data_IF_150520930751
#
_entry.id   IF_150520930751
#
_cell.length_a   1.000
_cell.length_b   1.000
_cell.length_c   1.000
_cell.angle_alpha   90.00
_cell.angle_beta   90.00
_cell.angle_gamma   90.00
#
_symmetry.space_group_name_H-M   'P 1'
#
loop_
_entity.id
_entity.type
_entity.pdbx_description
1 polymer ?
#
# COMPACT_ATOMS: atom_id res chain seq x y z
N UNK A 1 -18.36 -13.64 -0.69
CA UNK A 1 -17.22 -12.30 -1.32
C UNK A 1 -17.02 -12.74 -2.67
N UNK A 2 -16.76 -13.85 -3.19
CA UNK A 2 -16.62 -13.93 -4.27
C UNK A 2 -17.75 -13.76 -5.59
N UNK A 3 -18.79 -13.82 -5.40
CA UNK A 3 -20.28 -13.18 -5.99
C UNK A 3 -20.03 -11.82 -6.44
N UNK A 4 -19.69 -10.83 -5.62
CA UNK A 4 -19.41 -9.61 -5.74
C UNK A 4 -18.27 -9.05 -6.59
N UNK A 5 -16.93 -10.43 -6.87
CA UNK A 5 -15.87 -10.09 -7.59
C UNK A 5 -16.03 -10.44 -9.05
N UNK A 6 -17.66 -11.09 -9.78
CA UNK A 6 -17.66 -11.55 -10.91
C UNK A 6 -17.40 -10.29 -11.73
N UNK A 7 -16.70 -10.41 -12.85
CA UNK A 7 -16.58 -9.18 -13.61
C UNK A 7 -15.66 -8.12 -13.48
N UNK A 8 -14.90 -7.99 -12.44
CA UNK A 8 -14.30 -7.59 -11.64
C UNK A 8 -12.52 -8.26 -12.14
N UNK A 9 -12.00 -7.25 -12.92
CA UNK A 9 -10.34 -7.68 -13.13
C UNK A 9 -9.57 -6.80 -12.40
N UNK A 10 -9.97 -6.16 -11.53
CA UNK A 10 -8.43 -6.18 -10.23
C UNK A 10 -9.19 -5.61 -8.91
N UNK A 11 -8.78 -5.64 -7.80
CA UNK A 11 -9.16 -5.38 -6.36
C UNK A 11 -7.84 -4.81 -5.24
N UNK A 12 -8.56 -3.89 -5.43
CA UNK A 12 -7.69 -2.76 -4.50
C UNK A 12 -7.58 -3.04 -3.03
N UNK A 13 -6.90 -3.29 -2.24
CA UNK A 13 -6.49 -3.46 -0.87
C UNK A 13 -6.55 -2.54 -0.13
N UNK A 14 -6.67 -2.36 1.20
CA UNK A 14 -6.96 -1.58 2.33
C UNK A 14 -5.24 -1.46 2.51
N UNK A 15 -4.28 -2.70 2.75
CA UNK A 15 -2.77 -3.29 2.80
C UNK A 15 -2.50 -4.13 2.78
N UNK A 16 -1.43 -4.09 2.54
CA UNK A 16 -0.32 -5.40 1.25
C UNK A 16 -0.95 -6.87 2.74
N UNK A 17 -1.17 -6.59 3.97
CA UNK A 17 -1.10 -8.29 4.93
C UNK A 17 -2.90 -8.56 4.03
N UNK A 18 -3.84 -7.43 3.76
CA UNK A 18 -4.91 -8.36 2.94
C UNK A 18 -5.06 -8.24 1.64
N UNK A 19 -4.21 -7.71 1.29
CA UNK A 19 -4.05 -7.94 -0.72
C UNK A 19 -3.14 -9.51 -0.34
N UNK A 20 -1.94 -9.56 0.28
CA UNK A 20 -1.66 -11.52 0.15
C UNK A 20 -2.63 -12.07 0.64
N UNK A 21 -3.58 -12.23 1.23
CA UNK A 21 -4.40 -13.05 2.00
C UNK A 21 -5.60 -13.23 0.87
N UNK A 22 -5.92 -12.29 0.05
CA UNK A 22 -6.83 -12.18 -0.81
C UNK A 22 -6.42 -12.73 -1.93
N UNK A 23 -4.75 -12.57 -2.12
CA UNK A 23 -4.27 -13.72 -3.28
C UNK A 23 -4.43 -14.78 -3.45
N UNK A 24 -4.11 -15.34 -1.66
CA UNK A 24 -3.90 -16.86 -1.36
C UNK A 24 -5.55 -17.20 -1.38
N UNK A 25 -6.53 -16.86 -1.08
CA UNK A 25 -7.87 -16.84 -1.21
C UNK A 25 -8.29 -17.58 -2.83
N UNK A 26 -7.83 -16.11 -3.34
CA UNK A 26 -7.86 -16.37 -5.13
C UNK A 26 -7.50 -17.47 -5.57
N UNK A 27 -6.23 -18.21 -5.21
CA UNK A 27 -5.74 -19.13 -5.61
C UNK A 27 -6.03 -20.47 -5.28
N UNK A 28 -6.88 -20.58 -3.64
CA UNK A 28 -7.75 -21.37 -3.25
C UNK A 28 -9.03 -22.18 -4.17
N UNK A 29 -9.39 -20.95 -4.80
CA UNK A 29 -10.68 -21.23 -6.15
C UNK A 29 -9.76 -21.12 -7.17
N UNK A 30 -8.87 -21.14 -7.84
CA UNK A 30 -8.26 -21.45 -9.11
C UNK A 30 -8.09 -20.36 -9.64
N UNK A 31 -8.06 -19.16 -9.00
CA UNK A 31 -7.79 -17.93 -9.81
C UNK A 31 -6.53 -17.19 -9.61
N UNK A 32 -5.63 -16.90 -10.86
CA UNK A 32 -4.47 -16.43 -10.88
C UNK A 32 -4.37 -15.24 -10.62
N UNK A 33 -3.36 -14.51 -10.05
CA UNK A 33 -3.19 -13.20 -9.67
C UNK A 33 -1.52 -12.97 -10.82
N UNK A 34 -0.99 -12.31 -11.74
CA UNK A 34 -2.82 -10.72 -12.18
C UNK A 34 -2.88 -11.66 -13.16
N UNK A 35 -3.38 -12.98 -13.26
CA UNK A 35 -3.56 -13.53 -14.94
C UNK A 35 -5.14 -13.10 -15.03
N UNK A 36 -5.72 -13.49 -13.97
CA UNK A 36 -7.26 -13.53 -13.70
C UNK A 36 -7.93 -12.22 -13.26
N UNK A 37 -7.08 -11.61 -12.04
CA UNK A 37 -7.16 -10.41 -11.57
C UNK A 37 -6.14 -9.80 -10.89
N UNK A 38 -6.25 -8.90 -11.07
CA UNK A 38 -5.12 -7.64 -10.48
C UNK A 38 -4.93 -6.98 -9.06
N UNK A 39 -4.42 -7.12 -8.10
CA UNK A 39 -3.99 -6.83 -7.14
C UNK A 39 -3.44 -6.06 -6.43
N UNK A 40 -3.77 -4.51 -5.93
CA UNK A 40 -2.94 -3.79 -5.32
C UNK A 40 -2.99 -3.65 -3.60
N UNK A 41 -1.93 -3.58 -3.06
CA UNK A 41 -1.88 -3.20 -1.66
C UNK A 41 -1.44 -2.14 -1.25
N UNK A 42 -1.04 -1.87 0.28
CA UNK A 42 -0.23 -0.31 0.70
C UNK A 42 0.38 -0.36 1.31
N UNK A 43 1.68 0.35 1.89
CA UNK A 43 2.28 0.29 3.22
C UNK A 43 3.58 -0.17 2.66
N UNK A 44 3.89 -1.08 1.39
CA UNK A 44 4.76 -1.23 0.94
C UNK A 44 5.94 -2.01 1.91
N UNK A 45 5.00 -2.74 2.84
CA UNK A 45 5.84 -3.84 4.19
C UNK A 45 6.13 -4.98 3.19
N UNK A 46 7.14 -5.15 4.59
CA UNK A 46 7.54 -6.94 3.96
C UNK A 46 6.98 -8.04 3.68
N UNK A 47 5.72 -7.88 3.54
CA UNK A 47 5.00 -8.69 3.41
C UNK A 47 4.42 -9.00 1.78
N UNK A 48 4.92 -7.49 0.91
CA UNK A 48 4.77 -7.16 -0.22
C UNK A 48 5.44 -7.52 -1.15
N UNK A 49 6.82 -8.06 -0.55
CA UNK A 49 7.88 -8.50 -1.38
C UNK A 49 7.85 -10.36 -0.80
N UNK A 50 7.82 -10.67 0.31
CA UNK A 50 7.89 -12.00 0.69
C UNK A 50 6.49 -12.78 0.41
N UNK A 51 5.66 -12.54 0.06
CA UNK A 51 4.60 -12.92 -0.04
C UNK A 51 4.75 -14.12 -1.62
N UNK A 52 3.47 -14.44 -2.24
CA UNK A 52 3.13 -16.03 -2.96
C UNK A 52 3.60 -14.74 -4.70
N UNK A 53 3.70 -13.52 -4.74
CA UNK A 53 3.31 -12.24 -5.68
C UNK A 53 3.88 -11.22 -5.29
N UNK A 54 4.74 -10.40 -5.51
CA UNK A 54 5.64 -9.10 -5.18
C UNK A 54 4.09 -8.61 -5.56
N UNK A 55 3.82 -7.75 -4.61
CA UNK A 55 2.71 -6.89 -4.95
C UNK A 55 3.01 -5.31 -5.08
N UNK A 56 2.26 -4.70 -6.27
CA UNK A 56 2.40 -3.85 -6.49
C UNK A 56 1.48 -2.87 -5.37
N UNK A 57 2.30 -1.91 -4.71
CA UNK A 57 1.79 -1.51 -3.57
C UNK A 57 2.55 0.50 -3.79
N UNK A 58 1.68 0.85 -2.67
CA UNK A 58 2.29 2.40 -1.85
C UNK A 58 3.24 2.45 -0.49
N UNK A 59 4.62 3.05 -1.17
CA UNK A 59 5.31 3.30 -0.42
C UNK A 59 5.27 4.83 0.10
N UNK A 60 5.04 4.25 1.65
CA UNK A 60 5.01 6.15 2.27
C UNK A 60 6.40 6.00 3.14
N UNK A 61 6.91 7.22 2.98
CA UNK A 61 8.32 7.16 3.90
C UNK A 61 8.33 7.02 5.71
N UNK A 62 7.80 6.01 6.03
CA UNK A 62 7.83 5.94 7.81
C UNK A 62 8.79 6.95 8.41
N UNK A 63 9.97 6.30 8.38
CA UNK A 63 10.79 6.49 8.99
C UNK A 63 11.23 8.49 8.98
N UNK A 64 11.10 9.07 7.76
CA UNK A 64 10.93 10.39 7.56
C UNK A 64 9.76 10.87 8.14
N UNK A 65 8.86 10.64 8.15
CA UNK A 65 7.31 10.40 9.10
C UNK A 65 8.19 10.71 10.33
N UNK A 66 8.15 9.59 11.05
CA UNK A 66 8.81 9.40 12.20
C UNK A 66 9.69 10.25 12.92
N UNK A 67 10.70 10.68 12.02
CA UNK A 67 11.81 11.68 12.19
C UNK A 67 10.73 13.20 12.24
N UNK A 68 10.62 13.41 11.28
CA UNK A 68 9.44 15.15 11.12
C UNK A 68 8.61 15.16 12.53
N UNK A 69 7.94 13.74 13.15
CA UNK A 69 7.00 14.28 13.74
C UNK A 69 8.18 14.13 15.01
N UNK A 70 8.76 13.43 15.47
CA UNK A 70 9.84 13.98 16.57
C UNK A 70 10.07 15.03 16.98
N UNK A 71 10.65 15.71 15.58
CA UNK A 71 11.33 16.99 15.73
C UNK A 71 10.33 17.89 15.95
N UNK A 72 9.33 17.99 15.48
CA UNK A 72 7.72 18.85 15.92
C UNK A 72 7.51 18.46 17.11
N UNK A 73 7.32 17.25 17.94
CA UNK A 73 7.19 17.32 19.50
C UNK A 73 8.10 17.69 20.53
N UNK A 74 9.10 17.75 20.00
CA UNK A 74 10.20 18.00 20.58
C UNK A 74 10.91 19.83 20.85
N UNK A 75 10.13 20.49 19.35
CA UNK A 75 9.81 21.97 19.11
C UNK A 75 9.14 21.90 20.11
N UNK A 76 7.94 21.42 20.21
CA UNK A 76 6.32 22.15 20.97
C UNK A 76 7.00 21.60 22.74
N UNK A 77 7.73 20.83 22.67
CA UNK A 77 7.99 20.81 24.29
C UNK A 77 9.04 21.57 24.47
N UNK A 78 10.18 22.29 23.76
CA UNK A 78 11.06 23.38 24.03
C UNK A 78 10.86 24.47 24.32
N UNK A 79 9.33 24.93 24.01
CA UNK A 79 8.60 26.05 23.74
C UNK A 79 8.83 26.98 22.50
N UNK A 80 9.37 26.47 21.37
CA UNK A 80 8.49 26.20 20.22
C UNK A 80 7.40 27.85 20.06
N UNK A 81 7.60 28.51 19.01
CA UNK A 81 6.09 29.51 19.03
C UNK A 81 5.57 28.84 18.30
N UNK A 82 4.83 28.76 18.57
CA UNK A 82 3.31 27.85 18.32
C UNK A 82 2.70 28.87 16.38
N UNK A 83 3.08 30.24 16.75
CA UNK A 83 2.50 30.99 15.77
C UNK A 83 3.58 31.10 14.22
N UNK A 84 4.33 30.39 14.09
CA UNK A 84 5.24 29.91 13.02
C UNK A 84 4.98 28.15 12.82
N UNK A 85 4.45 27.50 12.84
CA UNK A 85 4.22 25.97 12.82
C UNK A 85 3.09 25.49 12.18
N UNK A 86 3.71 25.16 11.01
CA UNK A 86 2.34 24.64 10.03
C UNK A 86 1.57 23.87 10.87
N UNK A 87 0.48 23.59 10.65
CA UNK A 87 -0.61 22.68 11.14
C UNK A 87 -0.64 21.28 10.54
N UNK A 88 0.12 21.64 9.24
CA UNK A 88 -0.11 20.54 8.12
C UNK A 88 0.79 20.13 7.16
N UNK A 89 1.61 19.07 7.44
CA UNK A 89 3.30 18.50 6.64
C UNK A 89 2.33 17.43 5.80
N UNK A 90 3.02 17.36 4.59
CA UNK A 90 2.66 16.28 3.35
C UNK A 90 3.75 16.12 3.43
N UNK A 91 4.13 14.57 2.99
CA UNK A 91 5.06 13.76 2.75
C UNK A 91 4.43 12.64 1.66
N UNK A 92 5.20 13.24 0.56
CA UNK A 92 4.71 12.50 -0.76
C UNK A 92 4.72 10.89 -1.02
N UNK A 93 3.82 10.10 -1.25
CA UNK A 93 4.31 8.67 -0.95
C UNK A 93 4.54 8.31 -2.44
N UNK A 94 5.07 7.18 -2.80
CA UNK A 94 5.32 6.71 -4.10
C UNK A 94 4.66 5.35 -4.56
N UNK A 95 4.13 5.53 -5.79
CA UNK A 95 4.06 3.89 -6.31
C UNK A 95 5.42 2.89 -6.77
N UNK A 96 4.89 1.49 -6.12
CA UNK A 96 5.96 0.53 -6.47
C UNK A 96 5.50 -0.39 -6.87
N UNK A 97 5.36 -0.47 -8.42
CA UNK A 97 5.06 -1.77 -9.30
C UNK A 97 5.92 -3.02 -8.72
N UNK A 98 4.83 -3.79 -8.68
CA UNK A 98 5.86 -5.48 -8.32
C UNK A 98 5.03 -6.21 -9.70
N UNK A 99 4.27 -7.25 -9.46
CA UNK A 99 3.87 -8.15 -10.33
C UNK A 99 2.78 -8.47 -10.11
N UNK A 100 1.96 -8.25 -9.34
CA UNK A 100 0.32 -8.63 -8.95
C UNK A 100 -0.52 -7.29 -9.66
N UNK A 101 -0.23 -7.00 -10.79
CA UNK A 101 -1.17 -6.27 -11.72
C UNK A 101 -0.67 -6.75 -13.26
N UNK A 102 -1.72 -6.70 -14.18
CA UNK A 102 -1.34 -6.91 -15.22
C UNK A 102 -1.90 -5.61 -16.03
N UNK A 103 -1.46 -5.34 -16.83
CA UNK A 103 -1.79 -4.28 -18.35
C UNK A 103 -3.02 -4.78 -19.03
N UNK A 104 -4.01 -5.24 -19.11
CA UNK A 104 -5.02 -5.68 -20.32
C UNK A 104 -5.77 -5.06 -21.15
N UNK A 105 -4.64 -3.95 -21.27
CA UNK A 105 -4.77 -3.39 -22.83
C UNK A 105 -3.46 -3.55 -23.94
N UNK A 106 -2.54 -4.12 -23.48
CA UNK A 106 -1.62 -5.19 -23.85
C UNK A 106 -1.69 -6.32 -24.03
N UNK A 107 -2.64 -6.68 -24.96
CA UNK A 107 -2.84 -8.74 -25.59
C UNK A 107 -2.53 -8.14 -27.17
#
# INVERSE_FOLDING_TARGET
MFERLRGCDGIVCYNDQIAVEVIRMLERIGKKVPEDLSVTGYDDSMIARTGPVELTTVSHPQEKLGEMAGQLLLEKIQGGSDKDMKTEYLIEPKLVIGNSCKNRNQE
#
